data_IF_745588886884
#
_entry.id   IF_745588886884
#
_cell.length_a   1.000
_cell.length_b   1.000
_cell.length_c   1.000
_cell.angle_alpha   90.00
_cell.angle_beta   90.00
_cell.angle_gamma   90.00
#
_symmetry.space_group_name_H-M   'P 1'
#
loop_
_entity.id
_entity.type
_entity.pdbx_description
1 polymer ?
#
# COMPACT_ATOMS: atom_id res chain seq x y z
N UNK A 1 5.81 -6.29 -20.63
CA UNK A 1 4.80 -7.61 -20.04
C UNK A 1 4.11 -7.02 -18.45
N UNK A 2 5.22 -6.69 -17.65
CA UNK A 2 4.79 -6.22 -16.29
C UNK A 2 3.85 -4.86 -16.35
N UNK A 3 4.23 -4.05 -17.43
CA UNK A 3 3.35 -2.46 -17.38
C UNK A 3 1.38 -2.83 -17.80
N UNK A 4 1.73 -4.31 -18.62
CA UNK A 4 0.36 -4.40 -19.13
C UNK A 4 -0.61 -5.60 -18.03
N UNK A 5 0.01 -6.01 -17.34
CA UNK A 5 -0.23 -6.80 -15.87
C UNK A 5 -0.85 -5.78 -14.64
N UNK A 6 0.06 -4.55 -14.72
CA UNK A 6 -0.71 -3.66 -13.72
C UNK A 6 -1.70 -2.81 -14.37
N UNK A 7 -1.80 -2.36 -15.80
CA UNK A 7 -2.66 -1.56 -16.09
C UNK A 7 -4.18 -2.47 -16.30
N UNK A 8 -3.54 -4.09 -16.63
CA UNK A 8 -4.93 -4.75 -16.42
C UNK A 8 -5.74 -5.12 -14.93
N UNK A 9 -4.61 -5.40 -14.01
CA UNK A 9 -5.08 -5.21 -12.46
C UNK A 9 -6.16 -3.79 -11.95
N UNK A 10 -5.56 -2.47 -12.75
CA UNK A 10 -6.03 -1.44 -12.61
C UNK A 10 -7.37 -1.19 -12.78
N UNK A 11 -7.69 -1.84 -14.60
CA UNK A 11 -8.73 -1.64 -15.33
C UNK A 11 -9.83 -3.28 -14.39
N UNK A 12 -9.07 -4.18 -14.02
CA UNK A 12 -10.47 -4.91 -13.92
C UNK A 12 -10.89 -4.25 -12.07
N UNK A 13 -9.89 -3.87 -11.32
CA UNK A 13 -10.16 -3.42 -9.86
C UNK A 13 -11.08 -1.52 -10.24
N UNK A 14 -11.16 -1.23 -11.18
CA UNK A 14 -11.89 -0.10 -12.30
C UNK A 14 -13.34 -0.73 -12.22
N UNK A 15 -13.02 -1.86 -12.63
CA UNK A 15 -14.75 -2.58 -13.49
C UNK A 15 -15.51 -3.19 -12.25
N UNK A 16 -14.86 -3.51 -10.68
CA UNK A 16 -15.15 -4.17 -10.41
C UNK A 16 -15.97 -3.22 -9.02
N UNK A 17 -14.65 -2.23 -8.40
CA UNK A 17 -15.40 -0.50 -7.96
C UNK A 17 -16.83 0.01 -8.50
N UNK A 18 -16.53 -0.14 -9.92
CA UNK A 18 -18.14 0.60 -10.44
C UNK A 18 -19.08 -0.27 -10.20
N UNK A 19 -18.77 -1.78 -10.45
CA UNK A 19 -20.24 -2.45 -10.03
C UNK A 19 -20.53 -2.91 -8.85
N UNK A 20 -19.81 -2.84 -7.77
CA UNK A 20 -20.02 -2.98 -6.48
C UNK A 20 -20.97 -1.48 -6.24
N UNK A 21 -20.03 -0.57 -6.37
CA UNK A 21 -21.38 0.87 -6.38
C UNK A 21 -22.50 0.75 -6.65
N UNK A 22 -23.20 0.38 -8.02
CA UNK A 22 -24.25 0.32 -8.61
C UNK A 22 -24.83 -0.58 -7.94
N UNK A 23 -24.51 -1.76 -7.67
CA UNK A 23 -25.69 -2.94 -7.24
C UNK A 23 -25.64 -3.26 -5.93
N UNK A 24 -24.63 -2.77 -5.00
CA UNK A 24 -24.93 -3.15 -3.73
C UNK A 24 -24.80 -1.39 -2.91
N UNK A 25 -25.00 -0.29 -3.15
CA UNK A 25 -25.44 0.94 -2.85
C UNK A 25 -26.45 0.66 -1.59
N UNK A 26 -27.50 0.45 -1.47
CA UNK A 26 -28.41 -0.41 -0.60
C UNK A 26 -27.99 -1.24 1.03
N UNK A 27 -26.42 -2.00 0.32
CA UNK A 27 -26.07 -2.58 1.51
C UNK A 27 -24.83 -1.91 1.34
N UNK A 28 -24.56 -0.91 2.45
CA UNK A 28 -23.35 0.06 3.08
C UNK A 28 -22.23 -0.59 3.43
N UNK A 29 -22.05 -2.03 3.70
CA UNK A 29 -22.00 -2.57 4.68
C UNK A 29 -20.74 -3.13 3.97
N UNK A 30 -21.51 -4.53 3.01
CA UNK A 30 -21.12 -4.90 2.06
C UNK A 30 -20.01 -4.07 0.79
N UNK A 31 -20.93 -3.03 0.48
CA UNK A 31 -20.68 -1.78 -0.39
C UNK A 31 -18.87 -1.64 0.23
N UNK A 32 -18.26 -1.21 1.58
CA UNK A 32 -17.46 -0.31 2.25
C UNK A 32 -16.49 -1.67 1.97
N UNK A 33 -16.98 -2.89 2.54
CA UNK A 33 -16.10 -4.07 2.35
C UNK A 33 -15.26 -4.18 1.35
N UNK A 34 -16.11 -4.49 0.57
CA UNK A 34 -15.42 -4.39 -1.49
C UNK A 34 -14.88 -3.58 -1.91
N UNK A 35 -15.36 -2.09 -1.18
CA UNK A 35 -14.35 -1.30 -2.10
C UNK A 35 -12.77 -1.33 -1.12
N UNK A 36 -12.77 -1.38 -0.38
CA UNK A 36 -11.67 -1.21 0.60
C UNK A 36 -10.71 -2.54 0.00
N UNK A 37 -11.87 -3.72 -0.29
CA UNK A 37 -10.92 -4.89 -0.44
C UNK A 37 -10.25 -4.61 -2.15
N UNK A 38 -11.24 -4.13 -3.09
CA UNK A 38 -10.82 -4.09 -4.34
C UNK A 38 -9.37 -3.41 -4.57
N UNK A 39 -9.37 -1.92 -3.54
CA UNK A 39 -8.93 -0.63 -3.81
C UNK A 39 -7.14 -1.06 -2.40
N UNK A 40 -7.55 -1.96 -1.80
CA UNK A 40 -6.01 -2.44 -0.83
C UNK A 40 -5.40 -3.42 -2.34
N UNK A 41 -6.22 -4.42 -2.84
CA UNK A 41 -5.67 -5.26 -3.24
C UNK A 41 -5.13 -4.74 -4.29
N UNK A 42 -5.57 -3.43 -5.20
CA UNK A 42 -4.69 -2.58 -6.18
C UNK A 42 -3.59 -2.74 -5.93
N UNK A 43 -3.60 -1.36 -5.00
CA UNK A 43 -2.36 -1.14 -4.21
C UNK A 43 -0.80 -2.23 -4.24
N UNK A 44 -1.52 -3.06 -3.42
CA UNK A 44 -0.84 -4.21 -2.68
C UNK A 44 -0.09 -5.28 -4.49
N UNK A 45 -1.39 -5.65 -4.86
CA UNK A 45 -0.44 -6.21 -6.50
C UNK A 45 0.53 -5.09 -7.11
N UNK A 46 -0.07 -3.98 -7.46
CA UNK A 46 0.71 -3.38 -7.87
C UNK A 46 2.09 -2.50 -7.22
N UNK A 47 2.10 -2.77 -5.56
CA UNK A 47 3.51 -2.21 -5.45
C UNK A 47 4.03 -3.66 -5.15
N UNK A 48 3.52 -5.05 -5.40
CA UNK A 48 4.59 -5.84 -5.49
C UNK A 48 5.11 -6.24 -6.66
N UNK A 49 4.60 -5.90 -7.69
CA UNK A 49 5.61 -5.58 -9.36
C UNK A 49 6.30 -4.63 -9.32
N UNK A 50 6.04 -3.25 -8.51
CA UNK A 50 6.79 -2.39 -8.75
C UNK A 50 8.02 -2.58 -8.22
N UNK A 51 8.12 -3.04 -7.13
CA UNK A 51 9.66 -3.49 -5.94
C UNK A 51 10.37 -4.16 -6.90
N UNK A 52 9.34 -5.23 -7.46
CA UNK A 52 10.07 -5.93 -8.84
C UNK A 52 10.64 -5.17 -10.06
N UNK A 53 10.23 -4.38 -10.93
CA UNK A 53 10.78 -3.40 -11.73
C UNK A 53 11.90 -1.90 -10.77
N UNK A 54 11.69 -2.02 -9.54
CA UNK A 54 12.29 -0.71 -9.14
C UNK A 54 14.15 -1.53 -9.08
N UNK A 55 13.88 -3.21 -8.89
CA UNK A 55 14.78 -3.89 -9.04
C UNK A 55 16.10 -3.43 -10.69
N UNK A 56 15.51 -3.15 -11.68
CA UNK A 56 15.84 -3.15 -12.83
C UNK A 56 16.70 -2.19 -13.24
N UNK A 57 17.73 -2.07 -13.57
CA UNK A 57 18.58 -0.86 -14.27
C UNK A 57 17.64 0.31 -15.43
N UNK A 58 18.10 1.36 -15.39
CA UNK A 58 18.99 2.19 -14.33
C UNK A 58 18.23 2.83 -13.13
N UNK A 59 18.69 2.65 -11.98
CA UNK A 59 18.09 2.49 -10.54
C UNK A 59 18.73 4.26 -9.90
N UNK A 60 18.03 5.16 -9.16
CA UNK A 60 16.74 5.40 -9.09
C UNK A 60 15.58 5.14 -9.67
N UNK A 61 16.22 6.29 -10.61
CA UNK A 61 15.34 6.96 -11.80
C UNK A 61 13.95 5.78 -12.02
N UNK A 62 14.00 4.99 -12.58
CA UNK A 62 13.34 4.10 -12.89
C UNK A 62 11.98 3.92 -11.83
N UNK A 63 12.41 3.36 -10.80
CA UNK A 63 11.62 3.10 -9.48
C UNK A 63 11.18 4.44 -9.07
N UNK A 64 11.44 5.01 -9.38
CA UNK A 64 11.04 6.66 -8.40
C UNK A 64 9.98 7.42 -9.36
N UNK A 65 9.89 7.14 -10.69
CA UNK A 65 9.09 7.50 -11.55
C UNK A 65 8.33 6.42 -11.58
N UNK A 66 8.26 4.95 -11.95
CA UNK A 66 7.04 4.25 -11.14
C UNK A 66 6.28 4.66 -10.48
N UNK A 67 6.85 5.10 -8.87
CA UNK A 67 6.69 5.05 -7.87
C UNK A 67 5.68 6.35 -7.96
N UNK A 68 6.02 7.66 -8.29
CA UNK A 68 4.89 8.75 -8.19
C UNK A 68 4.21 8.37 -9.25
N UNK A 69 4.27 7.85 -10.47
CA UNK A 69 3.19 7.16 -11.81
C UNK A 69 1.94 6.78 -11.13
N UNK A 70 2.01 5.59 -10.69
CA UNK A 70 1.46 4.66 -9.85
C UNK A 70 1.09 5.31 -9.24
N UNK A 71 1.26 6.23 -7.85
CA UNK A 71 1.08 6.37 -6.48
C UNK A 71 -0.17 7.59 -7.03
N UNK A 72 -0.16 8.67 -8.22
CA UNK A 72 -0.54 9.30 -8.83
C UNK A 72 -2.26 8.33 -9.59
N UNK A 73 -1.70 7.48 -10.48
CA UNK A 73 -2.92 6.54 -10.77
C UNK A 73 -4.01 5.89 -9.41
N UNK A 74 -3.30 5.71 -8.43
CA UNK A 74 -4.32 4.97 -7.15
C UNK A 74 -4.91 6.12 -6.91
N UNK A 75 -4.56 7.56 -6.53
CA UNK A 75 -5.16 8.59 -6.13
C UNK A 75 -6.58 8.96 -7.19
N UNK A 76 -6.68 8.63 -8.24
CA UNK A 76 -7.27 8.82 -9.00
C UNK A 76 -8.47 7.78 -9.30
N UNK A 77 -7.76 6.32 -9.24
CA UNK A 77 -8.47 4.89 -9.49
C UNK A 77 -9.50 4.73 -7.88
N UNK A 78 -8.88 5.15 -6.89
CA UNK A 78 -9.14 4.74 -5.57
C UNK A 78 -9.81 5.48 -4.64
N UNK A 79 -10.43 7.07 -5.15
CA UNK A 79 -11.05 7.41 -4.72
C UNK A 79 -12.04 7.07 -3.38
N UNK A 80 -12.30 7.56 -2.07
CA UNK A 80 -13.14 7.03 -1.50
C UNK A 80 -12.52 5.98 -0.47
N UNK A 81 -11.76 4.99 -1.02
CA UNK A 81 -11.10 4.06 -0.11
C UNK A 81 -9.92 4.33 0.86
N UNK A 82 -9.67 3.59 2.05
CA UNK A 82 -8.30 4.31 3.01
C UNK A 82 -7.47 3.85 2.33
N UNK A 83 -7.72 2.13 2.28
CA UNK A 83 -6.33 1.70 1.85
C UNK A 83 -5.27 1.02 2.41
N UNK A 84 -5.60 1.80 3.87
CA UNK A 84 -4.21 2.08 4.97
C UNK A 84 -4.76 1.73 6.44
N UNK A 85 -4.79 0.37 7.33
CA UNK A 85 -5.61 0.32 8.81
C UNK A 85 -4.88 1.59 9.68
N UNK A 86 -3.94 2.28 9.48
CA UNK A 86 -3.14 3.38 10.32
C UNK A 86 -4.69 4.95 10.08
N UNK A 87 -4.62 4.93 8.72
CA UNK A 87 -5.42 5.81 8.36
C UNK A 87 -7.19 5.61 7.96
N UNK A 88 -7.31 4.05 8.62
CA UNK A 88 -8.70 3.78 9.00
C UNK A 88 -9.18 4.36 10.63
N UNK A 89 -7.85 3.81 11.27
CA UNK A 89 -7.79 3.94 13.14
C UNK A 89 -7.90 5.22 13.41
N UNK A 90 -7.02 6.26 12.54
CA UNK A 90 -7.82 7.84 13.06
C UNK A 90 -8.91 8.30 13.06
N UNK A 91 -9.81 7.74 12.18
CA UNK A 91 -11.59 8.13 12.50
C UNK A 91 -11.84 7.37 13.39
N UNK A 92 -11.74 6.39 13.79
CA UNK A 92 -11.80 5.58 14.64
C UNK A 92 -11.95 5.98 15.64
N UNK A 93 -10.49 5.97 16.02
CA UNK A 93 -9.97 6.53 18.08
C UNK A 93 -11.29 8.34 17.89
N UNK A 94 -11.29 9.04 16.86
CA UNK A 94 -11.58 10.77 16.60
C UNK A 94 -12.89 10.30 16.48
N UNK A 95 -13.71 9.76 16.49
CA UNK A 95 -15.32 9.48 16.68
C UNK A 95 -15.77 9.26 15.14
N UNK A 96 -15.30 9.78 14.17
CA UNK A 96 -14.75 10.33 12.93
C UNK A 96 -16.26 8.53 11.79
N UNK A 97 -15.93 7.34 12.57
CA UNK A 97 -16.27 6.46 11.93
C UNK A 97 -16.99 5.16 13.28
N UNK A 98 -17.78 4.56 13.29
CA UNK A 98 -18.04 3.45 13.93
C UNK A 98 -16.97 2.31 13.91
N UNK A 99 -16.73 1.77 15.43
CA UNK A 99 -15.89 0.79 15.37
C UNK A 99 -15.94 -0.42 14.21
N UNK A 100 -17.72 -0.73 14.34
CA UNK A 100 -17.94 -1.77 13.56
C UNK A 100 -17.45 -1.53 11.95
N UNK A 101 -17.56 -0.37 11.46
CA UNK A 101 -17.59 0.08 9.96
C UNK A 101 -16.09 -0.32 10.28
N UNK A 102 -15.35 0.44 11.35
CA UNK A 102 -13.85 0.85 11.02
C UNK A 102 -12.92 -0.80 11.07
N UNK A 103 -12.96 -1.74 12.32
CA UNK A 103 -12.86 -3.05 11.91
C UNK A 103 -13.17 -3.75 10.49
N UNK A 104 -14.52 -3.50 9.76
CA UNK A 104 -15.22 -3.79 8.32
C UNK A 104 -13.78 -3.49 7.51
N UNK A 105 -13.36 -2.25 7.12
CA UNK A 105 -12.42 -1.74 6.48
C UNK A 105 -11.36 -2.50 6.63
N UNK A 106 -10.73 -2.57 8.23
CA UNK A 106 -9.38 -3.02 8.18
C UNK A 106 -9.26 -4.50 7.51
N UNK A 107 -10.06 -5.14 8.06
CA UNK A 107 -10.59 -6.48 7.77
C UNK A 107 -10.42 -6.72 6.41
N UNK A 108 -11.19 -6.14 5.47
CA UNK A 108 -11.06 -5.98 3.84
C UNK A 108 -9.64 -5.43 3.44
N UNK A 109 -8.88 -4.28 4.43
CA UNK A 109 -7.70 -4.52 3.81
C UNK A 109 -7.14 -5.34 3.92
N UNK A 110 -6.61 -6.43 5.14
CA UNK A 110 -6.00 -7.53 5.47
C UNK A 110 -6.03 -8.49 4.30
N UNK A 111 -7.35 -8.74 4.03
CA UNK A 111 -7.94 -10.03 3.26
C UNK A 111 -7.15 -9.58 1.86
N UNK A 112 -7.19 -8.44 1.37
CA UNK A 112 -7.08 -8.03 0.42
C UNK A 112 -5.46 -7.85 -0.42
N UNK A 113 -4.51 -7.53 1.43
CA UNK A 113 -3.16 -7.85 1.12
C UNK A 113 -3.13 -9.30 0.45
N UNK A 114 -3.18 -10.41 1.44
CA UNK A 114 -2.94 -11.59 1.52
C UNK A 114 -3.66 -12.07 -0.37
N UNK A 115 -4.47 -11.58 -0.49
CA UNK A 115 -4.72 -12.39 -2.01
C UNK A 115 -4.14 -11.59 -3.07
N UNK A 116 -4.20 -10.06 -2.60
CA UNK A 116 -2.92 -9.68 -3.49
C UNK A 116 -1.46 -10.36 -3.90
N UNK A 117 -1.01 -10.97 -2.46
CA UNK A 117 0.34 -11.73 -2.38
C UNK A 117 0.02 -12.69 -3.19
N UNK A 118 -0.92 -13.61 -2.95
CA UNK A 118 -1.29 -15.13 -3.74
C UNK A 118 -1.07 -14.89 -4.92
N UNK A 119 -2.18 -14.02 -5.50
CA UNK A 119 -1.95 -13.62 -6.99
C UNK A 119 -0.88 -13.26 -7.82
N UNK A 120 0.23 -12.20 -6.94
CA UNK A 120 0.97 -11.67 -7.28
C UNK A 120 1.97 -13.11 -7.33
N UNK A 121 2.46 -13.45 -6.24
CA UNK A 121 3.28 -15.10 -6.67
C UNK A 121 2.72 -16.09 -7.79
N UNK A 122 1.56 -16.12 -8.28
CA UNK A 122 0.78 -17.00 -9.08
C UNK A 122 1.25 -16.13 -10.33
N UNK A 123 0.98 -15.11 -10.58
CA UNK A 123 1.54 -14.22 -11.83
C UNK A 123 3.31 -14.60 -11.87
N UNK A 124 3.52 -14.37 -11.13
CA UNK A 124 5.10 -14.44 -11.04
C UNK A 124 5.99 -16.15 -11.27
N UNK A 125 5.23 -17.23 -11.12
CA UNK A 125 5.13 -17.97 -11.20
C UNK A 125 5.53 -19.09 -12.64
N UNK A 126 4.18 -17.95 -13.47
CA UNK A 126 4.44 -18.28 -14.94
C UNK A 126 5.66 -17.72 -15.86
N UNK A 127 6.53 -16.92 -14.98
CA UNK A 127 7.43 -17.09 -15.59
C UNK A 127 7.81 -15.95 -16.19
N UNK A 128 6.84 -14.88 -16.81
CA UNK A 128 6.44 -13.72 -18.12
C UNK A 128 7.75 -12.62 -18.02
N UNK A 129 8.59 -12.68 -17.16
CA UNK A 129 9.68 -11.56 -16.97
C UNK A 129 10.91 -12.72 -16.43
N UNK A 130 11.73 -12.28 -16.77
CA UNK A 130 13.06 -12.35 -16.04
C UNK A 130 13.28 -12.12 -14.49
N UNK A 131 12.76 -11.40 -13.85
CA UNK A 131 13.07 -10.70 -12.32
C UNK A 131 12.04 -11.79 -12.25
N UNK A 132 10.60 -12.21 -12.83
CA UNK A 132 9.88 -13.03 -11.95
C UNK A 132 10.04 -13.99 -11.79
N UNK A 133 10.89 -15.04 -12.12
CA UNK A 133 11.36 -16.08 -11.82
C UNK A 133 12.52 -16.11 -10.55
N UNK A 134 13.42 -14.62 -10.41
CA UNK A 134 14.09 -14.71 -9.41
C UNK A 134 13.18 -13.77 -8.12
N UNK A 135 12.01 -13.68 -8.14
CA UNK A 135 11.49 -13.37 -6.95
C UNK A 135 11.03 -14.17 -6.34
N UNK A 136 10.45 -15.31 -7.14
CA UNK A 136 9.88 -16.98 -6.57
C UNK A 136 10.93 -17.17 -5.87
N UNK A 137 12.70 -17.65 -6.04
CA UNK A 137 13.57 -17.93 -5.38
C UNK A 137 14.19 -16.83 -4.29
N UNK A 138 13.99 -15.52 -4.22
CA UNK A 138 14.01 -14.87 -3.18
C UNK A 138 13.28 -15.42 -2.40
N UNK A 139 13.87 -15.44 -1.27
CA UNK A 139 12.68 -15.79 -0.16
C UNK A 139 12.28 -14.40 0.92
N UNK A 140 12.03 -14.04 2.21
CA UNK A 140 11.90 -12.90 2.79
C UNK A 140 13.56 -12.60 2.41
N UNK A 141 14.14 -11.66 2.16
CA UNK A 141 14.96 -10.46 2.03
C UNK A 141 14.58 -9.85 3.32
N UNK A 142 14.69 -9.91 4.16
CA UNK A 142 14.71 -8.64 5.36
C UNK A 142 14.54 -6.85 4.48
N UNK A 143 13.15 -6.78 4.57
CA UNK A 143 13.09 -5.14 4.07
C UNK A 143 13.81 -3.95 5.04
N UNK A 144 14.43 -4.75 6.25
CA UNK A 144 15.10 -3.74 7.31
C UNK A 144 16.84 -4.17 7.37
N UNK A 145 17.10 -3.23 6.42
CA UNK A 145 18.31 -2.66 6.21
C UNK A 145 19.17 -1.97 7.43
N UNK A 146 18.63 -1.86 8.32
CA UNK A 146 18.95 -0.96 9.65
C UNK A 146 18.59 -1.71 10.78
N UNK A 147 18.46 -1.59 12.18
CA UNK A 147 18.41 -1.61 13.11
C UNK A 147 16.81 -1.58 13.50
N UNK A 148 16.03 -2.42 13.87
CA UNK A 148 14.77 -2.30 14.71
C UNK A 148 14.65 -0.96 15.17
N UNK A 149 14.93 -0.52 16.34
CA UNK A 149 15.21 0.87 16.46
C UNK A 149 15.12 2.20 15.21
N UNK A 150 16.23 2.08 14.75
CA UNK A 150 15.96 2.76 13.55
C UNK A 150 14.69 2.49 11.76
N UNK A 151 14.90 1.70 12.20
CA UNK A 151 13.72 1.19 10.94
C UNK A 151 12.26 1.82 11.78
N UNK A 152 11.82 1.53 13.34
CA UNK A 152 10.88 2.08 14.10
C UNK A 152 10.72 3.32 13.86
N UNK A 153 11.84 4.33 13.94
CA UNK A 153 12.09 5.87 13.75
C UNK A 153 12.04 6.31 12.55
N UNK A 154 12.33 5.51 11.56
CA UNK A 154 12.03 6.11 10.38
C UNK A 154 10.66 6.00 9.97
N UNK A 155 10.36 4.84 9.89
CA UNK A 155 8.61 4.63 9.25
C UNK A 155 7.47 5.32 10.44
N UNK A 156 8.01 5.86 11.93
CA UNK A 156 7.28 6.86 13.02
C UNK A 156 7.20 8.57 12.09
N UNK A 157 8.53 8.61 11.50
CA UNK A 157 8.69 9.52 11.26
C UNK A 157 8.21 10.30 9.60
N UNK A 158 7.81 8.94 8.53
CA UNK A 158 7.80 8.97 7.79
C UNK A 158 5.81 9.21 7.57
N UNK A 159 5.74 8.51 8.48
CA UNK A 159 4.31 8.68 9.03
C UNK A 159 3.09 9.94 9.37
N UNK A 160 4.24 10.78 10.47
CA UNK A 160 4.04 11.76 10.78
C UNK A 160 4.35 12.96 9.75
N UNK A 161 5.31 13.01 8.90
CA UNK A 161 4.99 14.04 7.85
C UNK A 161 4.01 13.59 6.73
N UNK A 162 4.19 12.28 6.38
CA UNK A 162 3.15 11.89 5.61
C UNK A 162 1.15 12.89 6.06
N UNK A 163 1.27 12.22 7.68
CA UNK A 163 0.07 12.80 7.87
C UNK A 163 0.02 14.23 8.33
N UNK A 164 0.77 15.16 8.22
CA UNK A 164 1.17 16.43 8.88
C UNK A 164 0.54 17.29 7.31
N UNK A 165 1.60 16.58 5.74
CA UNK A 165 1.17 17.18 4.62
C UNK A 165 -0.17 16.38 4.08
N UNK A 166 -0.92 15.31 4.80
CA UNK A 166 -2.51 14.92 4.21
C UNK A 166 -3.06 15.90 4.85
N UNK A 167 -3.31 16.57 6.20
CA UNK A 167 -3.67 17.52 6.80
C UNK A 167 -3.72 18.95 5.91
N UNK A 168 -2.60 19.48 5.94
CA UNK A 168 -1.57 20.33 5.13
C UNK A 168 -2.60 20.49 3.85
N UNK A 169 -2.99 19.49 2.97
CA UNK A 169 -2.99 19.53 1.74
C UNK A 169 -4.48 19.25 1.35
N UNK A 170 -5.00 19.05 2.51
CA UNK A 170 -6.34 19.19 2.54
C UNK A 170 -7.38 20.04 1.90
N UNK A 171 -7.48 20.64 1.95
CA UNK A 171 -8.57 22.29 1.32
C UNK A 171 -8.00 22.83 -0.29
N UNK A 172 -6.88 21.41 -0.62
CA UNK A 172 -5.97 21.72 -2.21
C UNK A 172 -6.78 21.06 -3.08
N UNK A 173 -7.06 21.50 -4.00
CA UNK A 173 -7.79 21.24 -5.15
C UNK A 173 -7.62 19.33 -5.60
N UNK A 174 -8.66 18.51 -5.33
CA UNK A 174 -8.54 17.18 -5.45
C UNK A 174 -7.46 17.01 -6.53
N UNK A 175 -7.42 17.21 -7.87
CA UNK A 175 -6.57 17.51 -8.89
C UNK A 175 -5.09 17.31 -8.73
N UNK A 176 -4.63 18.94 -7.98
CA UNK A 176 -3.50 18.90 -7.35
C UNK A 176 -3.10 17.86 -6.07
N UNK A 177 -4.00 17.91 -5.52
CA UNK A 177 -3.45 16.93 -4.22
C UNK A 177 -3.21 15.63 -4.13
N UNK A 178 -3.71 15.15 -5.30
CA UNK A 178 -3.07 13.51 -5.83
C UNK A 178 -1.07 13.76 -6.07
N UNK A 179 -1.45 14.92 -7.09
CA UNK A 179 0.02 14.83 -7.51
C UNK A 179 1.46 15.66 -6.16
N UNK A 180 0.34 15.89 -5.42
CA UNK A 180 1.40 16.91 -3.95
C UNK A 180 1.48 15.46 -2.99
N UNK A 181 0.65 14.66 -2.97
CA UNK A 181 0.66 13.78 -2.23
C UNK A 181 1.49 12.35 -2.70
N UNK A 182 1.55 11.92 -4.03
CA UNK A 182 2.57 11.32 -5.15
C UNK A 182 3.60 11.62 -4.71
N UNK A 183 3.93 12.96 -4.83
CA UNK A 183 5.30 13.74 -4.76
C UNK A 183 5.98 13.31 -3.64
N UNK A 184 5.29 13.51 -2.55
CA UNK A 184 5.81 13.06 -0.90
C UNK A 184 6.28 11.74 -0.56
N UNK A 185 5.08 10.97 -1.13
CA UNK A 185 5.45 9.66 -1.06
C UNK A 185 6.82 9.41 -1.81
N UNK A 186 6.81 9.78 -3.09
CA UNK A 186 8.25 9.04 -3.90
C UNK A 186 9.07 9.96 -3.35
N UNK A 187 9.05 11.05 -2.83
CA UNK A 187 10.57 11.67 -1.63
C UNK A 187 11.08 10.71 -0.67
N UNK A 188 9.63 10.12 0.26
CA UNK A 188 10.05 9.50 1.63
C UNK A 188 10.36 8.00 1.05
N UNK A 189 9.71 7.54 -0.18
CA UNK A 189 10.62 6.10 -0.48
C UNK A 189 12.05 6.72 -1.29
N UNK A 190 12.54 7.62 -2.04
CA UNK A 190 13.63 7.89 -2.12
C UNK A 190 14.90 8.18 -0.85
N UNK A 191 14.26 8.69 -0.05
CA UNK A 191 14.75 9.28 1.58
C UNK A 191 14.94 7.73 2.37
N UNK A 192 14.18 6.78 2.05
CA UNK A 192 14.49 5.43 3.10
C UNK A 192 13.85 4.51 2.51
N UNK A 193 13.31 4.20 1.54
CA UNK A 193 12.86 3.24 0.80
C UNK A 193 13.80 1.92 0.78
N UNK A 194 15.41 2.25 0.69
CA UNK A 194 16.63 1.17 0.79
C UNK A 194 16.66 1.02 2.47
N UNK A 195 16.23 1.50 3.29
CA UNK A 195 16.13 1.51 4.99
C UNK A 195 15.62 0.82 5.15
N UNK A 196 13.89 0.79 5.04
CA UNK A 196 13.08 0.02 5.52
C UNK A 196 11.84 -0.08 4.75
N UNK A 197 11.93 0.32 3.28
CA UNK A 197 10.98 0.00 2.17
C UNK A 197 9.94 1.53 2.24
N UNK A 198 9.94 2.31 3.43
CA UNK A 198 9.39 3.23 3.35
C UNK A 198 7.54 3.18 3.64
N UNK A 199 7.37 2.14 3.92
CA UNK A 199 5.83 1.59 3.66
C UNK A 199 5.16 2.19 3.78
N UNK A 200 4.25 2.72 5.72
CA UNK A 200 3.85 3.59 6.46
C UNK A 200 2.74 2.66 6.54
N UNK A 201 2.18 1.61 5.89
CA UNK A 201 1.04 1.12 6.06
C UNK A 201 1.22 -0.34 5.84
N UNK A 202 0.13 -1.00 6.91
CA UNK A 202 0.16 -2.05 7.79
C UNK A 202 -0.27 -3.43 6.96
N UNK A 203 -1.45 -2.88 6.01
CA UNK A 203 -1.79 -3.79 4.99
C UNK A 203 -0.60 -4.26 3.81
N UNK A 204 0.02 -3.18 3.47
CA UNK A 204 0.98 -2.83 2.29
C UNK A 204 2.36 -4.16 2.98
N UNK A 205 2.64 -3.46 4.01
CA UNK A 205 3.57 -4.60 4.14
C UNK A 205 3.47 -6.00 4.59
N UNK A 206 2.15 -6.11 5.15
CA UNK A 206 1.54 -7.45 5.31
C UNK A 206 1.75 -8.41 4.04
N UNK A 207 1.44 -7.34 2.80
CA UNK A 207 1.69 -8.26 1.51
C UNK A 207 2.89 -8.66 1.00
N UNK A 208 3.47 -7.33 1.28
CA UNK A 208 5.03 -7.40 0.64
C UNK A 208 6.15 -8.51 1.61
N UNK A 209 5.46 -8.60 3.13
CA UNK A 209 6.56 -9.35 3.63
C UNK A 209 6.11 -9.88 4.71
N UNK A 210 4.59 -10.48 4.30
CA UNK A 210 3.91 -11.59 5.28
C UNK A 210 4.81 -13.12 5.53
N UNK A 211 5.94 -13.47 4.68
CA UNK A 211 6.62 -14.63 4.83
C UNK A 211 7.50 -14.41 6.27
N UNK A 212 7.90 -12.72 6.12
CA UNK A 212 8.77 -12.36 6.89
C UNK A 212 8.43 -12.10 8.84
N UNK A 213 7.33 -11.84 8.64
CA UNK A 213 6.36 -11.83 9.88
C UNK A 213 6.21 -13.32 10.65
N UNK A 214 6.36 -14.18 10.06
CA UNK A 214 6.77 -15.52 10.80
C UNK A 214 7.23 -15.33 11.92
N UNK A 215 8.89 -15.53 11.39
CA UNK A 215 10.10 -15.49 12.13
C UNK A 215 10.39 -13.97 13.15
N UNK A 216 9.86 -12.72 12.98
CA UNK A 216 10.24 -11.46 13.70
C UNK A 216 9.14 -10.90 13.67
N UNK A 217 7.78 -11.61 13.78
CA UNK A 217 6.19 -10.88 14.30
C UNK A 217 6.65 -9.93 14.82
N UNK A 218 6.95 -9.63 16.30
CA UNK A 218 6.92 -8.68 16.82
C UNK A 218 7.85 -7.49 16.48
N UNK A 219 9.17 -7.83 15.83
CA UNK A 219 9.75 -6.44 15.59
C UNK A 219 8.96 -6.20 14.58
N UNK A 220 8.43 -6.73 13.52
CA UNK A 220 7.71 -6.57 12.13
C UNK A 220 6.62 -5.46 12.64
N UNK A 221 5.80 -6.10 13.35
CA UNK A 221 4.59 -5.24 13.98
C UNK A 221 4.97 -3.90 14.92
N UNK A 222 6.05 -4.05 15.22
CA UNK A 222 6.76 -2.54 16.05
C UNK A 222 7.34 -1.79 14.96
N UNK A 223 7.92 -1.93 13.86
CA UNK A 223 8.07 -1.59 12.84
C UNK A 223 6.89 -0.74 11.60
N UNK A 224 6.35 -1.62 11.44
CA UNK A 224 5.63 -1.40 10.08
C UNK A 224 3.98 -1.36 10.87
N UNK A 225 3.55 -1.60 11.94
CA UNK A 225 2.14 -1.08 12.00
C UNK A 225 2.04 -0.41 13.47
N UNK A 226 3.22 -0.87 14.37
CA UNK A 226 3.09 0.75 15.56
C UNK A 226 3.66 2.26 14.85
N UNK A 227 4.91 1.69 14.90
CA UNK A 227 5.20 2.84 14.42
C UNK A 227 4.40 3.71 13.48
N UNK A 228 3.57 3.31 12.49
CA UNK A 228 2.81 4.18 11.46
C UNK A 228 1.58 4.23 12.40
N UNK A 229 1.43 3.67 13.00
CA UNK A 229 -0.69 3.77 13.53
C UNK A 229 0.10 5.50 14.52
N UNK A 230 1.24 5.35 15.48
CA UNK A 230 1.71 6.58 16.42
C UNK A 230 1.63 7.49 15.49
N UNK A 231 2.21 7.44 14.41
CA UNK A 231 2.47 8.83 13.64
C UNK A 231 1.26 9.35 12.93
N UNK A 232 0.37 9.00 13.00
CA UNK A 232 -1.02 9.29 12.76
C UNK A 232 -1.76 10.17 13.68
N UNK A 233 -1.24 10.43 14.69
CA UNK A 233 -1.77 10.97 16.27
C UNK A 233 -1.04 12.23 16.54
#
# INVERSE_FOLDING_TARGET
PSLLLLAGVVAAVGLCRRFTRRRLRSRQRLCTFLLELFSTFQICACTNELCLLGDVEPKPHTALTLTYGFTVLHGWTLTGSTCNPCGTLQPMWGGGTSLRMGTLKIAAQFVAAALARVFMHFIWSLGMTKPHLGALSQGCGSPMQTTEMQAFCIELLFSVVFQLTVLRVESVNPKYKVHLIAFLITMLVYAGGNLTGAIFNPALAFSLHASCFYDKFLSYSLVYWIAPSLGKF
#
